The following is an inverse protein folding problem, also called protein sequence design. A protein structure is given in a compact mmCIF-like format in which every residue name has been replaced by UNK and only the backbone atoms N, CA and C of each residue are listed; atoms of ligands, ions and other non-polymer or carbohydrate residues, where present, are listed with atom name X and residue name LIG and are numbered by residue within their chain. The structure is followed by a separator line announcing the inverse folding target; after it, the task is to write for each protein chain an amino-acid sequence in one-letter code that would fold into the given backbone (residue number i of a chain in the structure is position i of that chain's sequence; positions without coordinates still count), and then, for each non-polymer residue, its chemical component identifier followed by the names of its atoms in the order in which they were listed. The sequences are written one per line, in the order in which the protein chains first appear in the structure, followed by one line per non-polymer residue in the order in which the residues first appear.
data_IF_299439746267
#
_entry.id   IF_299439746267
#
_cell.length_a   1.000
_cell.length_b   1.000
_cell.length_c   1.000
_cell.angle_alpha   90.00
_cell.angle_beta   90.00
_cell.angle_gamma   90.00
#
_symmetry.space_group_name_H-M   'P 1'
#
loop_
_entity.id
_entity.type
_entity.pdbx_description
1 polymer ?
#
# COMPACT_ATOMS: atom_id res chain seq x y z
N UNK A 1 -34.99 -28.40 15.18
CA UNK A 1 -33.76 -29.01 14.57
C UNK A 1 -32.53 -28.05 14.45
N UNK A 2 -31.81 -28.15 15.28
CA UNK A 2 -30.57 -27.59 16.07
C UNK A 2 -30.37 -25.84 15.11
N UNK A 3 -30.39 -24.92 15.65
CA UNK A 3 -30.46 -23.57 15.39
C UNK A 3 -28.48 -23.60 15.45
N UNK A 4 -27.85 -23.60 14.29
CA UNK A 4 -26.62 -22.80 13.86
C UNK A 4 -26.31 -21.88 14.73
N UNK A 5 -25.79 -21.60 15.77
CA UNK A 5 -25.35 -20.49 16.80
C UNK A 5 -23.37 -20.61 16.51
N UNK A 6 -23.25 -19.54 15.58
CA UNK A 6 -22.30 -19.39 14.79
C UNK A 6 -21.80 -18.36 16.22
N UNK A 7 -21.03 -19.06 17.06
CA UNK A 7 -19.75 -18.67 17.79
C UNK A 7 -19.65 -18.23 17.02
N UNK A 8 -19.36 -16.28 16.74
CA UNK A 8 -17.43 -16.20 16.88
C UNK A 8 -16.73 -16.80 17.80
N UNK A 9 -15.96 -17.31 17.73
CA UNK A 9 -14.59 -17.74 18.39
C UNK A 9 -14.38 -16.39 19.41
N UNK A 10 -14.04 -16.76 20.58
CA UNK A 10 -13.24 -15.79 21.92
C UNK A 10 -12.18 -15.20 20.87
N UNK A 11 -12.00 -13.87 20.96
CA UNK A 11 -10.71 -13.12 20.69
C UNK A 11 -9.32 -13.99 20.76
N UNK A 12 -9.16 -14.28 19.17
CA UNK A 12 -7.46 -14.79 19.18
C UNK A 12 -6.37 -13.42 19.64
N UNK A 13 -5.33 -13.20 19.99
CA UNK A 13 -3.89 -12.67 19.58
C UNK A 13 -2.75 -13.11 18.91
N UNK A 14 -2.33 -12.68 17.55
CA UNK A 14 -1.10 -13.13 17.26
C UNK A 14 -0.32 -11.56 17.73
N UNK A 15 0.81 -12.20 17.86
CA UNK A 15 2.13 -11.95 18.51
C UNK A 15 2.76 -11.25 16.69
N UNK A 16 2.95 -9.47 16.66
CA UNK A 16 3.93 -8.62 15.75
C UNK A 16 5.05 -8.42 16.02
N UNK A 17 5.13 -7.23 15.28
CA UNK A 17 6.03 -6.60 16.43
C UNK A 17 5.83 -5.38 17.00
N UNK A 18 6.72 -4.36 17.37
CA UNK A 18 6.10 -3.17 18.64
C UNK A 18 5.61 -2.02 18.14
N UNK A 19 4.20 -1.60 18.49
CA UNK A 19 3.47 -0.30 17.55
C UNK A 19 3.05 -0.42 15.79
N UNK A 20 2.16 -1.93 15.99
CA UNK A 20 1.74 -2.26 14.83
C UNK A 20 0.73 -1.13 14.32
N UNK A 21 0.80 -1.00 12.74
CA UNK A 21 0.31 0.32 12.32
C UNK A 21 -0.82 -0.16 11.63
N UNK A 22 -0.41 -0.31 10.59
CA UNK A 22 -1.53 -1.06 9.02
C UNK A 22 -1.26 -2.46 8.39
N UNK A 23 -2.36 -2.46 8.29
CA UNK A 23 -2.31 -4.50 7.93
C UNK A 23 -2.84 -4.28 6.36
N UNK A 24 -2.44 -5.77 6.07
CA UNK A 24 -3.07 -5.88 4.16
C UNK A 24 -3.35 -7.40 4.48
N UNK A 25 -4.19 -7.43 4.00
CA UNK A 25 -4.92 -9.23 3.38
C UNK A 25 -4.80 -9.91 2.18
N UNK A 26 -4.05 -10.79 2.00
CA UNK A 26 -3.86 -11.79 0.47
C UNK A 26 -3.53 -12.98 1.11
N UNK A 27 -3.62 -13.85 -0.24
CA UNK A 27 -2.61 -15.06 0.00
C UNK A 27 -1.61 -15.08 -0.92
N UNK A 28 -0.50 -15.39 0.20
CA UNK A 28 0.81 -14.98 -0.24
C UNK A 28 1.65 -16.35 -0.43
N UNK A 29 0.93 -17.31 -0.43
CA UNK A 29 1.92 -18.88 -0.28
C UNK A 29 0.76 -19.64 -1.24
N UNK A 30 0.08 -19.06 -2.23
CA UNK A 30 -1.07 -19.59 -3.59
C UNK A 30 -1.87 -21.01 -2.66
N UNK A 31 -2.07 -20.46 -1.41
CA UNK A 31 -3.35 -21.91 -0.75
C UNK A 31 -4.46 -21.66 -0.58
N UNK A 32 -4.76 -20.47 -1.26
CA UNK A 32 -6.59 -20.00 -0.98
C UNK A 32 -7.29 -19.45 0.29
N UNK A 33 -6.18 -19.34 1.20
CA UNK A 33 -6.70 -19.12 2.43
C UNK A 33 -5.51 -17.75 2.23
N UNK A 34 -6.66 -16.65 3.42
CA UNK A 34 -6.08 -15.38 3.60
C UNK A 34 -5.33 -15.39 4.65
N UNK A 35 -4.02 -14.86 4.42
CA UNK A 35 -3.18 -14.07 5.23
C UNK A 35 -2.98 -12.74 5.46
N UNK A 36 -2.29 -12.77 6.19
CA UNK A 36 -2.46 -11.28 7.33
C UNK A 36 -0.60 -10.89 6.77
N UNK A 37 -0.54 -9.44 6.04
CA UNK A 37 0.72 -8.78 6.12
C UNK A 37 0.97 -7.27 7.53
N UNK A 38 1.49 -7.48 8.35
CA UNK A 38 1.46 -5.72 9.25
C UNK A 38 2.63 -5.17 9.45
N UNK A 39 2.75 -3.67 9.48
CA UNK A 39 3.88 -3.03 9.67
C UNK A 39 3.84 -2.75 10.74
N UNK A 40 5.39 -2.70 11.42
CA UNK A 40 5.71 -2.59 12.79
C UNK A 40 6.63 -1.36 13.38
N UNK A 41 6.18 -0.32 13.70
CA UNK A 41 6.67 0.92 13.12
C UNK A 41 8.14 0.96 14.05
N UNK A 42 7.67 0.62 15.21
CA UNK A 42 9.14 1.21 16.33
C UNK A 42 10.30 -0.19 15.80
N UNK A 43 9.76 -1.15 15.40
CA UNK A 43 10.80 -2.33 14.83
C UNK A 43 11.38 -2.19 13.31
N UNK A 44 10.90 -1.25 12.71
CA UNK A 44 11.61 -1.20 11.10
C UNK A 44 11.05 -2.61 10.51
N UNK A 45 10.18 -3.47 10.62
CA UNK A 45 9.63 -4.00 10.05
C UNK A 45 8.35 -4.61 9.68
N UNK A 46 8.00 -5.69 8.53
CA UNK A 46 7.04 -6.46 8.94
C UNK A 46 6.45 -7.95 8.79
N UNK A 47 5.42 -7.95 9.80
CA UNK A 47 5.12 -9.50 10.01
C UNK A 47 4.43 -9.92 9.05
N UNK A 48 4.79 -11.09 8.52
CA UNK A 48 3.64 -11.64 8.12
C UNK A 48 3.00 -12.92 8.47
N UNK A 49 1.87 -13.59 8.27
CA UNK A 49 1.22 -14.36 9.46
C UNK A 49 0.45 -14.96 8.28
N UNK A 50 0.70 -16.24 8.44
CA UNK A 50 0.07 -17.36 7.24
C UNK A 50 -1.23 -17.71 7.73
N UNK A 51 -2.08 -18.00 7.03
CA UNK A 51 -3.72 -17.94 7.19
C UNK A 51 -3.85 -19.61 7.69
N UNK A 52 -4.43 -20.46 8.38
CA UNK A 52 -5.42 -21.63 8.23
C UNK A 52 -6.70 -21.98 7.48
N UNK A 53 -7.45 -20.65 7.13
CA UNK A 53 -8.60 -20.55 6.84
C UNK A 53 -9.51 -20.84 7.78
N UNK A 54 -9.71 -20.69 8.72
CA UNK A 54 -10.38 -20.74 9.70
C UNK A 54 -10.30 -19.51 10.72
N UNK A 55 -9.97 -18.35 10.38
CA UNK A 55 -9.35 -17.34 11.33
C UNK A 55 -8.30 -17.84 12.33
N UNK A 56 -7.45 -18.58 12.37
CA UNK A 56 -6.45 -18.78 12.88
C UNK A 56 -5.25 -18.40 11.80
N UNK A 57 -3.67 -18.26 12.55
CA UNK A 57 -3.11 -18.16 11.79
C UNK A 57 -1.61 -18.88 12.68
N UNK A 58 -0.61 -18.80 11.57
CA UNK A 58 0.76 -18.86 12.23
C UNK A 58 1.58 -18.11 12.96
N UNK A 59 2.59 -18.70 13.44
CA UNK A 59 3.29 -17.42 14.01
C UNK A 59 3.99 -16.67 12.76
N UNK A 60 4.47 -15.04 13.42
CA UNK A 60 4.78 -14.40 12.21
C UNK A 60 6.24 -14.87 11.88
N UNK A 61 6.04 -14.50 10.86
CA UNK A 61 7.58 -14.37 9.93
C UNK A 61 8.04 -12.70 9.78
N UNK A 62 9.05 -12.20 10.20
CA UNK A 62 9.47 -10.79 10.26
C UNK A 62 10.61 -10.29 9.01
N UNK A 63 10.20 -9.52 8.72
CA UNK A 63 10.87 -8.61 7.29
C UNK A 63 11.64 -7.37 7.62
N UNK A 64 12.51 -6.95 7.47
CA UNK A 64 12.95 -5.93 7.82
C UNK A 64 12.86 -4.39 6.91
N UNK A 65 12.41 -3.17 6.94
CA UNK A 65 11.75 -2.75 6.00
C UNK A 65 13.40 -1.35 6.23
N UNK A 66 12.49 0.15 5.75
CA UNK A 66 12.97 1.15 6.37
C UNK A 66 12.30 1.44 7.53
N UNK A 67 13.16 3.22 8.15
CA UNK A 67 12.51 3.02 9.41
C UNK A 67 11.42 3.69 9.09
N UNK A 68 10.30 3.34 9.98
CA UNK A 68 9.13 3.28 10.26
C UNK A 68 7.93 3.54 9.07
N UNK A 69 7.94 2.35 9.22
CA UNK A 69 6.94 1.54 8.58
C UNK A 69 5.18 2.11 8.66
N UNK A 70 4.35 2.92 7.90
CA UNK A 70 2.98 3.04 8.45
C UNK A 70 1.97 2.53 7.55
N UNK A 71 2.65 2.52 6.12
CA UNK A 71 1.50 1.87 5.68
C UNK A 71 1.88 0.46 4.71
N UNK A 72 1.12 -0.11 4.37
CA UNK A 72 1.29 -1.43 3.64
C UNK A 72 0.42 -1.70 2.47
N UNK A 73 0.46 -2.02 1.01
CA UNK A 73 -0.64 -2.30 -0.01
C UNK A 73 0.57 -3.62 -0.46
N UNK A 74 -0.18 -4.47 -1.29
CA UNK A 74 -0.23 -5.82 -1.81
C UNK A 74 -0.94 -5.97 -3.49
N UNK A 75 0.44 -6.64 -3.79
CA UNK A 75 -0.04 -6.67 -6.05
C UNK A 75 0.97 -7.42 -5.99
N UNK A 76 0.76 -7.87 -7.18
CA UNK A 76 1.91 -8.44 -8.32
C UNK A 76 2.37 -7.91 -9.72
N UNK A 77 3.55 -7.62 -8.60
CA UNK A 77 4.43 -6.50 -9.19
C UNK A 77 5.68 -6.97 -10.29
N UNK A 78 5.54 -8.23 -10.62
CA UNK A 78 6.31 -8.63 -11.18
C UNK A 78 5.86 -9.63 -12.64
N UNK A 79 4.72 -10.23 -12.60
CA UNK A 79 3.50 -10.87 -12.85
C UNK A 79 4.05 -12.56 -12.86
N UNK A 80 4.78 -12.66 -11.96
CA UNK A 80 5.15 -14.13 -11.31
C UNK A 80 3.54 -14.61 -10.91
N UNK A 81 2.53 -14.34 -10.10
CA UNK A 81 1.35 -14.61 -9.97
C UNK A 81 1.04 -14.67 -8.48
N UNK A 82 2.33 -14.31 -7.48
CA UNK A 82 2.63 -14.34 -6.54
C UNK A 82 2.53 -13.08 -6.04
N UNK A 83 1.68 -12.20 -4.49
CA UNK A 83 2.03 -11.25 -4.29
C UNK A 83 3.02 -10.61 -3.73
N UNK A 84 3.66 -9.87 -3.76
CA UNK A 84 4.71 -8.87 -3.67
C UNK A 84 3.69 -7.47 -2.64
N UNK A 85 4.62 -7.50 -1.48
CA UNK A 85 4.33 -6.13 -0.49
C UNK A 85 5.31 -5.06 -1.24
N UNK A 86 4.12 -3.89 -0.73
CA UNK A 86 4.82 -2.14 -0.60
C UNK A 86 4.59 -1.60 0.74
N UNK A 87 5.77 -1.36 0.94
CA UNK A 87 5.74 -1.06 2.69
C UNK A 87 6.23 0.68 2.99
N UNK A 88 5.42 1.65 3.07
CA UNK A 88 5.41 2.92 3.21
C UNK A 88 6.91 3.29 4.42
N UNK A 89 7.72 3.85 4.43
CA UNK A 89 8.73 3.88 5.17
C UNK A 89 9.13 6.01 5.41
N UNK A 90 8.10 6.74 6.62
CA UNK A 90 7.87 7.78 6.83
C UNK A 90 9.07 7.94 7.34
N UNK A 91 10.35 7.94 8.05
CA UNK A 91 11.09 8.41 8.66
C UNK A 91 12.59 7.91 7.43
N UNK A 92 12.06 7.65 6.38
CA UNK A 92 13.26 7.18 5.96
C UNK A 92 13.12 7.87 4.44
N UNK A 93 11.71 8.26 3.97
CA UNK A 93 11.56 9.35 2.94
C UNK A 93 11.72 7.66 1.57
N UNK A 94 10.80 6.51 1.72
CA UNK A 94 11.00 5.76 1.07
C UNK A 94 10.03 4.92 0.98
N UNK A 95 9.53 3.77 -0.33
CA UNK A 95 8.77 2.26 -0.56
C UNK A 95 9.75 1.48 -0.24
N UNK A 96 9.73 0.34 0.24
CA UNK A 96 10.31 -0.80 0.39
C UNK A 96 9.42 -1.88 -0.33
N UNK A 97 9.99 -2.22 -1.04
CA UNK A 97 9.06 -3.65 -2.11
C UNK A 97 9.81 -4.61 -1.87
N UNK A 98 9.43 -5.98 -1.54
CA UNK A 98 9.38 -7.09 -1.21
C UNK A 98 8.64 -7.72 -1.97
N UNK A 99 9.55 -9.14 -3.21
CA UNK A 99 8.94 -9.82 -3.91
C UNK A 99 8.85 -11.23 -3.29
N UNK A 100 7.57 -11.10 -3.59
CA UNK A 100 6.87 -12.71 -2.79
C UNK A 100 7.38 -14.00 -3.66
N UNK A 101 7.45 -15.22 -2.87
CA UNK A 101 7.88 -16.56 -3.43
C UNK A 101 6.76 -17.52 -2.93
N UNK A 102 6.29 -18.11 -3.93
CA UNK A 102 5.20 -19.13 -3.77
C UNK A 102 4.73 -20.21 -2.36
N UNK A 103 5.56 -20.09 -1.58
CA UNK A 103 5.98 -20.62 -0.04
C UNK A 103 5.45 -19.40 0.92
N UNK A 104 5.23 -18.03 0.60
CA UNK A 104 4.78 -17.02 1.65
C UNK A 104 5.76 -16.42 2.19
N UNK A 105 7.05 -16.47 1.82
CA UNK A 105 8.22 -15.88 1.89
C UNK A 105 8.48 -14.81 0.71
N UNK A 106 9.31 -13.77 1.88
CA UNK A 106 9.79 -12.93 0.56
C UNK A 106 11.50 -12.52 0.70
N UNK A 107 11.64 -12.10 -1.06
CA UNK A 107 12.66 -11.84 -0.90
C UNK A 107 13.30 -10.41 0.19
N UNK A 108 14.84 -9.81 0.07
CA UNK A 108 15.17 -8.78 0.83
C UNK A 108 14.81 -7.26 -0.40
N UNK A 109 14.61 -6.69 0.76
CA UNK A 109 13.56 -5.22 0.59
C UNK A 109 14.59 -4.34 -0.62
N UNK A 110 14.09 -3.93 -1.97
CA UNK A 110 14.24 -3.35 -2.93
C UNK A 110 14.25 -1.82 -2.42
N UNK A 111 14.48 -0.50 -1.86
CA UNK A 111 14.30 0.62 -1.81
C UNK A 111 14.01 1.35 -2.90
N UNK A 112 13.03 2.60 -2.84
CA UNK A 112 12.66 3.35 -3.95
C UNK A 112 12.65 4.68 -3.31
N UNK A 113 12.77 5.72 -3.37
CA UNK A 113 12.90 7.15 -3.14
C UNK A 113 11.41 7.65 -3.20
N UNK A 114 11.27 8.28 -2.22
CA UNK A 114 9.68 9.08 -2.44
C UNK A 114 9.94 10.65 -2.36
N UNK A 115 8.79 11.38 -1.61
CA UNK A 115 8.84 12.39 -0.92
C UNK A 115 9.18 12.33 0.36
N UNK A 116 8.67 13.85 1.09
CA UNK A 116 9.04 13.59 2.42
C UNK A 116 7.79 13.66 3.36
N UNK A 117 8.30 12.62 4.31
CA UNK A 117 7.30 11.96 4.87
C UNK A 117 6.31 11.32 4.38
N UNK A 118 6.49 10.41 3.55
CA UNK A 118 5.35 9.47 2.86
C UNK A 118 4.59 8.60 4.24
N UNK A 119 2.92 8.68 3.89
CA UNK A 119 2.10 8.17 4.56
C UNK A 119 0.93 7.33 4.20
N UNK A 120 1.02 6.78 2.70
CA UNK A 120 -0.23 6.01 2.20
C UNK A 120 0.33 5.70 0.81
N UNK A 121 0.20 4.26 0.48
CA UNK A 121 0.35 4.32 -0.70
C UNK A 121 -0.86 3.01 -1.70
N UNK A 122 -0.87 3.19 -2.79
CA UNK A 122 -1.59 2.37 -4.03
C UNK A 122 -1.05 2.00 -5.22
N UNK A 123 -1.72 0.76 -5.48
CA UNK A 123 -0.96 -0.08 -6.71
C UNK A 123 -1.66 -1.03 -7.08
N UNK A 124 -1.32 -0.18 -8.34
CA UNK A 124 -2.48 -0.20 -10.11
C UNK A 124 -2.03 0.30 -10.87
N UNK A 125 -2.39 -0.40 -12.58
CA UNK A 125 -1.78 0.20 -13.65
C UNK A 125 -1.99 1.54 -14.35
N UNK A 126 -1.60 2.49 -14.26
CA UNK A 126 -1.73 4.08 -14.19
C UNK A 126 -1.35 4.24 -15.36
N UNK A 127 -0.97 3.38 -16.46
CA UNK A 127 0.07 3.92 -17.93
C UNK A 127 -0.74 2.48 -18.68
N UNK A 128 -1.85 1.25 -18.39
CA UNK A 128 -2.07 0.51 -19.12
C UNK A 128 -1.48 -0.38 -19.99
N UNK A 129 0.15 -0.57 -19.27
CA UNK A 129 0.58 -1.63 -19.73
C UNK A 129 1.04 -2.86 -19.31
N UNK A 130 -0.28 -2.98 -18.32
CA UNK A 130 -0.63 -4.19 -17.70
C UNK A 130 0.35 -4.68 -16.19
N UNK A 131 1.57 -3.62 -16.40
CA UNK A 131 2.28 -3.60 -14.59
C UNK A 131 1.78 -3.18 -13.65
N UNK A 132 1.53 -3.28 -12.92
CA UNK A 132 1.45 -2.62 -11.58
C UNK A 132 2.41 -1.33 -11.07
N UNK A 133 1.97 -0.37 -10.73
CA UNK A 133 2.49 0.77 -10.45
C UNK A 133 2.58 1.23 -9.12
N UNK A 134 3.15 2.22 -8.38
CA UNK A 134 2.80 2.60 -7.25
C UNK A 134 2.83 4.02 -7.06
N UNK A 135 1.40 4.71 -6.39
CA UNK A 135 1.44 5.95 -6.16
C UNK A 135 1.65 5.98 -4.37
N UNK A 136 2.48 7.03 -4.19
CA UNK A 136 2.63 7.74 -2.59
C UNK A 136 2.20 8.74 -2.23
N UNK A 137 1.59 8.86 -1.26
CA UNK A 137 1.15 10.78 -0.94
C UNK A 137 1.94 10.75 0.10
N UNK A 138 2.90 12.16 -0.12
CA UNK A 138 3.96 12.55 1.14
C UNK A 138 3.06 13.68 2.02
N UNK A 139 3.00 13.54 2.96
CA UNK A 139 2.59 13.83 4.05
C UNK A 139 3.05 15.17 4.37
N UNK A 140 4.61 15.38 4.19
CA UNK A 140 5.48 15.88 4.75
C UNK A 140 5.69 17.09 3.12
N UNK A 141 5.88 16.56 2.40
CA UNK A 141 6.33 17.04 0.74
C UNK A 141 4.80 17.47 0.45
N UNK A 142 3.66 17.70 1.00
CA UNK A 142 2.56 17.93 0.24
C UNK A 142 2.72 17.30 -1.52
N UNK A 143 2.70 16.57 -1.65
CA UNK A 143 2.84 15.68 -2.79
C UNK A 143 2.43 14.37 -3.11
N UNK A 144 1.89 13.63 -4.45
CA UNK A 144 1.84 12.15 -4.13
C UNK A 144 3.41 11.77 -5.08
N UNK A 145 4.00 10.56 -5.58
CA UNK A 145 5.29 10.30 -6.53
C UNK A 145 3.95 8.62 -7.22
N UNK A 146 4.38 8.90 -8.09
CA UNK A 146 4.12 7.66 -9.38
C UNK A 146 5.28 7.32 -9.70
N UNK A 147 5.18 6.28 -9.79
CA UNK A 147 6.77 5.43 -9.61
C UNK A 147 5.87 4.01 -10.51
N UNK A 148 6.57 4.31 -11.54
CA UNK A 148 6.15 3.24 -12.97
C UNK A 148 6.80 1.85 -12.88
N UNK A 149 6.16 0.52 -12.95
CA UNK A 149 6.55 -1.20 -12.64
C UNK A 149 7.36 -1.31 -14.29
N UNK A 150 8.30 -1.51 -14.51
CA UNK A 150 8.50 -2.51 -15.44
C UNK A 150 8.15 -4.09 -15.61
N UNK A 151 7.07 -4.40 -14.78
CA UNK A 151 6.79 -5.57 -14.71
C UNK A 151 7.66 -7.03 -14.41
N UNK A 152 8.67 -6.12 -13.50
CA UNK A 152 9.80 -7.27 -12.69
C UNK A 152 10.30 -7.25 -11.40
N UNK A 153 9.34 -6.25 -10.48
CA UNK A 153 9.25 -6.03 -9.51
C UNK A 153 10.15 -4.92 -9.32
N UNK A 154 10.94 -4.20 -10.46
CA UNK A 154 11.55 -2.81 -10.43
C UNK A 154 10.72 -1.78 -11.06
N UNK A 155 10.69 -0.36 -11.14
CA UNK A 155 10.16 0.93 -10.74
C UNK A 155 11.11 1.82 -11.47
N UNK A 156 10.44 2.74 -12.34
CA UNK A 156 11.25 4.07 -13.04
C UNK A 156 11.40 4.76 -11.60
N UNK A 157 12.47 6.11 -12.28
CA UNK A 157 12.18 6.87 -11.16
C UNK A 157 10.88 8.16 -11.09
N UNK A 158 10.38 8.26 -10.14
CA UNK A 158 9.13 8.66 -9.30
C UNK A 158 9.15 10.52 -10.24
N UNK A 159 7.72 10.10 -11.04
CA UNK A 159 7.40 11.60 -10.87
C UNK A 159 6.13 12.04 -9.95
N UNK A 160 6.66 13.34 -9.67
CA UNK A 160 6.13 14.14 -8.58
C UNK A 160 5.14 15.19 -8.70
N UNK A 161 4.00 15.05 -8.32
CA UNK A 161 3.26 16.11 -8.28
C UNK A 161 2.57 16.18 -6.95
N UNK A 162 1.94 18.13 -7.05
CA UNK A 162 1.56 18.78 -5.63
C UNK A 162 0.33 18.17 -5.43
N UNK A 163 0.01 18.15 -4.08
CA UNK A 163 -1.64 17.85 -3.51
C UNK A 163 -1.72 19.69 -3.02
N UNK A 164 -2.44 19.18 -2.10
CA UNK A 164 -2.84 20.64 -0.82
C UNK A 164 -1.96 19.54 0.13
N UNK A 165 -2.28 20.50 1.31
CA UNK A 165 -1.45 20.34 2.66
C UNK A 165 -1.42 19.20 3.41
N UNK A 166 -0.42 18.67 3.36
CA UNK A 166 -0.25 17.02 4.17
C UNK A 166 -1.45 16.17 3.94
N UNK A 167 -0.99 15.48 2.42
CA UNK A 167 -1.16 14.71 1.57
C UNK A 167 -1.67 13.11 2.61
N UNK A 168 -2.45 12.92 3.37
CA UNK A 168 -2.40 11.27 3.95
C UNK A 168 -2.58 10.40 3.27
N UNK A 169 -3.64 10.24 2.60
CA UNK A 169 -4.80 8.99 1.80
C UNK A 169 -4.67 9.13 0.69
N UNK A 170 -4.46 8.22 -0.27
CA UNK A 170 -4.28 8.06 -1.51
C UNK A 170 -5.71 7.25 -2.27
N UNK A 171 -6.44 7.39 -3.31
CA UNK A 171 -7.42 6.36 -3.65
C UNK A 171 -7.07 6.36 -4.98
N UNK A 172 -7.64 5.55 -5.90
CA UNK A 172 -7.50 5.23 -7.41
C UNK A 172 -8.80 5.12 -7.75
N UNK A 173 -9.16 5.62 -8.76
CA UNK A 173 -10.38 4.75 -9.79
C UNK A 173 -10.70 5.63 -10.75
N UNK A 174 -11.32 5.49 -11.87
CA UNK A 174 -11.50 6.21 -13.41
C UNK A 174 -12.91 7.28 -12.38
N UNK A 175 -12.87 8.31 -12.19
CA UNK A 175 -14.03 9.02 -11.90
C UNK A 175 -14.33 9.93 -12.89
N UNK A 176 -14.11 10.13 -14.19
CA UNK A 176 -14.85 11.23 -15.23
C UNK A 176 -15.73 9.68 -16.05
N UNK A 177 -15.42 8.57 -16.46
CA UNK A 177 -15.51 7.35 -17.09
C UNK A 177 -14.60 7.74 -18.21
N UNK A 178 -13.68 7.97 -18.34
CA UNK A 178 -12.84 7.78 -19.81
C UNK A 178 -11.90 6.35 -19.67
N UNK A 179 -12.00 5.96 -18.63
CA UNK A 179 -11.19 4.34 -18.68
C UNK A 179 -9.88 4.36 -18.19
N UNK A 180 -9.10 5.69 -17.99
CA UNK A 180 -7.91 5.52 -17.46
C UNK A 180 -7.97 5.97 -15.68
N UNK A 181 -7.70 5.53 -14.95
CA UNK A 181 -7.26 5.68 -13.42
C UNK A 181 -6.66 7.51 -13.28
N UNK A 182 -7.85 7.80 -12.59
CA UNK A 182 -7.50 9.01 -11.59
C UNK A 182 -7.17 9.19 -9.91
N UNK A 183 -6.47 10.26 -9.82
CA UNK A 183 -6.07 10.11 -8.21
C UNK A 183 -6.90 10.35 -7.49
N UNK A 184 -6.99 10.49 -6.24
CA UNK A 184 -7.66 11.41 -5.37
C UNK A 184 -6.83 11.37 -3.99
N UNK A 185 -6.55 12.45 -3.53
CA UNK A 185 -5.68 13.01 -2.68
C UNK A 185 -6.44 13.28 -1.40
N UNK A 186 -6.37 12.76 -0.15
CA UNK A 186 -6.95 13.74 1.18
C UNK A 186 -5.90 14.54 2.04
N UNK A 187 -5.90 15.74 1.85
CA UNK A 187 -5.29 16.58 2.45
C UNK A 187 -5.47 17.11 3.85
N UNK A 188 -5.17 16.43 5.01
CA UNK A 188 -5.40 16.82 5.70
C UNK A 188 -5.32 18.36 7.00
N UNK A 189 -3.82 18.74 6.30
CA UNK A 189 -3.20 20.16 6.85
C UNK A 189 -4.86 21.19 6.17
N UNK A 190 -5.12 21.54 5.39
CA UNK A 190 -5.76 22.44 4.28
C UNK A 190 -7.50 21.71 4.56
N UNK A 191 -7.83 20.59 4.91
CA UNK A 191 -9.00 20.26 5.01
C UNK A 191 -9.59 20.22 3.40
N UNK A 192 -8.98 19.13 2.63
CA UNK A 192 -9.25 19.44 1.10
C UNK A 192 -9.34 17.77 0.37
N UNK A 193 -9.82 17.49 -0.54
CA UNK A 193 -9.34 16.68 -1.41
C UNK A 193 -8.41 17.62 -2.89
N UNK A 194 -7.19 16.75 -2.94
CA UNK A 194 -6.83 17.30 -4.27
C UNK A 194 -7.43 15.91 -5.31
N UNK A 195 -7.58 16.13 -6.47
CA UNK A 195 -7.99 15.32 -7.62
C UNK A 195 -7.31 15.73 -9.03
N UNK A 196 -6.18 15.00 -9.38
CA UNK A 196 -5.32 14.47 -10.24
C UNK A 196 -5.99 13.80 -11.96
N UNK A 197 -6.56 13.83 -13.01
CA UNK A 197 -7.02 12.92 -13.66
C UNK A 197 -5.61 12.32 -14.57
N UNK A 198 -5.95 11.58 -14.47
CA UNK A 198 -5.42 10.71 -15.55
C UNK A 198 -5.37 10.67 -17.09
N UNK A 199 -3.88 10.74 -17.71
CA UNK A 199 -3.91 10.79 -19.34
C UNK A 199 -4.00 9.18 -19.75
N UNK A 200 -3.63 8.49 -18.32
CA UNK A 200 -3.45 7.01 -18.99
C UNK A 200 -2.49 5.99 -19.69
N UNK A 201 -1.21 6.93 -19.72
CA UNK A 201 0.45 6.86 -19.83
C UNK A 201 1.09 7.05 -18.64
N UNK A 202 0.57 6.91 -17.49
CA UNK A 202 1.42 6.99 -16.30
C UNK A 202 1.36 8.25 -15.70
N UNK A 203 0.93 9.95 -16.42
CA UNK A 203 1.15 11.05 -16.17
C UNK A 203 -0.17 11.08 -15.74
N UNK A 204 -0.26 12.54 -14.79
CA UNK A 204 -1.39 13.56 -14.59
C UNK A 204 -1.42 14.55 -14.53
N UNK A 205 -2.75 15.30 -14.79
CA UNK A 205 -3.32 16.77 -15.07
C UNK A 205 -2.86 17.31 -13.81
N UNK A 206 -2.92 18.37 -13.47
CA UNK A 206 -2.55 19.18 -12.12
C UNK A 206 -3.89 19.06 -11.31
N UNK A 207 -3.67 18.94 -10.01
CA UNK A 207 -4.22 18.84 -9.08
C UNK A 207 -5.84 20.09 -9.16
N UNK A 208 -6.95 19.59 -9.45
CA UNK A 208 -7.43 20.55 -8.84
C UNK A 208 -8.58 19.93 -7.27
N UNK A 209 -8.37 20.94 -6.28
CA UNK A 209 -8.65 21.17 -5.01
C UNK A 209 -10.56 21.34 -4.81
N UNK A 210 -10.76 20.40 -3.68
CA UNK A 210 -12.44 20.68 -3.23
C UNK A 210 -11.97 20.39 -1.77
N UNK A 211 -12.98 21.79 -0.77
CA UNK A 211 -12.86 20.99 0.46
C UNK A 211 -13.63 19.97 0.83
N UNK A 212 -13.44 20.27 2.21
CA UNK A 212 -13.91 18.97 3.08
C UNK A 212 -14.76 19.39 4.30
N UNK A 213 -15.23 18.61 5.29
CA UNK A 213 -14.93 18.80 6.46
C UNK A 213 -13.15 18.75 6.92
N UNK A 214 -13.82 19.10 8.71
CA UNK A 214 -12.55 19.43 9.12
C UNK A 214 -11.79 18.06 9.48
N UNK A 215 -10.36 17.83 9.16
CA UNK A 215 -9.87 16.92 9.75
C UNK A 215 -10.18 15.50 8.96
N UNK A 216 -10.37 15.83 7.68
CA UNK A 216 -11.17 14.22 6.34
C UNK A 216 -9.90 13.66 6.68
#
# INVERSE_FOLDING_TARGET
MLGYDEFFPIQATYSTGTNPYSVAVGDFNNDIRLDIVVTNLNNNTVSVLLGYGNGSFADQVTYSTGAGPISVAVGDLNNDNQLDIVVVNFYDDTVSVFMGYDNGSFANQTKYSTGSSPWSAAVDDFNNDTYLDIVVANYGGNTINVLLGYGNGSFANQMTYSTGSNAQSVAVGDLNNDTRLDIVVVNYGDNTISILLGYGNGSFANQTTYSTGSNP
#
